data_IF_094306832045
#
_entry.id   IF_094306832045
#
_cell.length_a   1.000
_cell.length_b   1.000
_cell.length_c   1.000
_cell.angle_alpha   90.00
_cell.angle_beta   90.00
_cell.angle_gamma   90.00
#
_symmetry.space_group_name_H-M   'P 1'
#
loop_
_entity.id
_entity.type
_entity.pdbx_description
1 polymer ?
#
# COMPACT_ATOMS: atom_id res chain seq x y z
N UNK A 1 -22.80 -35.83 8.29
CA UNK A 1 -22.20 -37.87 8.75
C UNK A 1 -21.43 -37.83 9.80
N UNK A 2 -21.62 -38.00 10.72
CA UNK A 2 -21.12 -38.01 11.78
C UNK A 2 -20.21 -39.61 11.77
N UNK A 3 -19.09 -39.53 11.43
CA UNK A 3 -17.30 -40.37 11.26
C UNK A 3 -18.28 -41.44 12.72
N UNK A 4 -18.08 -42.55 12.86
CA UNK A 4 -19.00 -43.55 14.05
C UNK A 4 -18.19 -43.75 14.47
N UNK A 5 -17.05 -43.23 14.76
CA UNK A 5 -15.84 -43.87 15.86
C UNK A 5 -15.32 -42.22 16.75
N UNK A 6 -15.72 -40.94 16.73
CA UNK A 6 -15.52 -39.84 16.56
C UNK A 6 -16.61 -39.01 17.23
N UNK A 7 -15.82 -38.10 18.11
CA UNK A 7 -16.98 -36.91 18.94
C UNK A 7 -16.45 -35.53 18.60
N UNK A 8 -17.06 -34.22 18.49
CA UNK A 8 -16.57 -33.21 18.20
C UNK A 8 -16.98 -32.35 20.02
N UNK A 9 -16.36 -31.62 19.96
CA UNK A 9 -16.75 -31.18 21.78
C UNK A 9 -15.71 -29.43 21.41
N UNK A 10 -16.30 -28.57 22.29
CA UNK A 10 -15.78 -27.27 22.11
C UNK A 10 -14.37 -27.29 23.40
N UNK A 11 -13.53 -26.54 22.44
CA UNK A 11 -11.68 -26.36 23.78
C UNK A 11 -11.97 -26.04 25.09
N UNK A 12 -11.38 -26.65 26.16
CA UNK A 12 -10.89 -25.72 27.12
C UNK A 12 -9.59 -24.52 26.85
N UNK A 13 -9.18 -23.64 27.94
CA UNK A 13 -7.84 -23.37 27.86
C UNK A 13 -6.63 -24.37 27.99
N UNK A 14 -6.99 -25.19 28.69
CA UNK A 14 -5.94 -26.36 28.80
C UNK A 14 -5.45 -27.24 27.49
N UNK A 15 -6.13 -27.01 27.17
CA UNK A 15 -6.27 -27.34 25.20
C UNK A 15 -5.23 -26.73 24.70
N UNK A 16 -4.76 -25.86 24.74
CA UNK A 16 -3.90 -24.84 23.95
C UNK A 16 -3.00 -25.67 23.56
N UNK A 17 -2.21 -26.14 24.38
CA UNK A 17 -0.59 -26.68 24.83
C UNK A 17 -1.22 -28.14 23.56
N UNK A 18 -2.17 -28.96 23.33
CA UNK A 18 -2.35 -29.92 22.62
C UNK A 18 -3.12 -29.28 20.77
N UNK A 19 -3.35 -28.05 20.81
CA UNK A 19 -3.65 -27.76 19.57
C UNK A 19 -2.24 -27.07 19.39
N UNK A 20 -1.54 -26.45 19.77
CA UNK A 20 -0.27 -26.01 19.18
C UNK A 20 0.51 -27.23 18.96
N UNK A 21 0.54 -28.43 19.18
CA UNK A 21 1.15 -29.64 19.02
C UNK A 21 0.47 -30.04 17.59
N UNK A 22 -0.73 -30.29 17.47
CA UNK A 22 -1.83 -30.77 16.63
C UNK A 22 -1.36 -30.00 15.24
N UNK A 23 -0.76 -28.29 15.64
CA UNK A 23 -0.65 -27.35 14.61
C UNK A 23 0.64 -27.70 14.30
N UNK A 24 1.89 -27.79 15.02
CA UNK A 24 3.32 -28.26 14.59
C UNK A 24 3.12 -29.83 13.79
N UNK A 25 2.65 -30.57 13.83
CA UNK A 25 2.25 -31.85 13.53
C UNK A 25 1.67 -32.01 11.66
N UNK A 26 0.49 -31.11 12.24
CA UNK A 26 0.04 -31.36 10.90
C UNK A 26 0.46 -30.62 10.09
N UNK A 27 0.85 -29.27 9.85
CA UNK A 27 1.58 -28.35 9.13
C UNK A 27 3.22 -28.59 8.96
N UNK A 28 4.16 -29.71 9.99
CA UNK A 28 5.64 -30.20 9.76
C UNK A 28 6.55 -29.86 8.26
N UNK A 29 5.57 -30.25 7.36
CA UNK A 29 5.36 -30.00 5.86
C UNK A 29 5.62 -28.75 5.39
N UNK A 30 4.82 -27.60 5.68
CA UNK A 30 4.96 -26.39 5.04
C UNK A 30 5.81 -25.48 5.04
N UNK A 31 6.38 -25.05 3.79
CA UNK A 31 7.31 -24.05 3.67
C UNK A 31 7.39 -23.00 4.94
N UNK A 32 6.46 -22.10 5.44
CA UNK A 32 6.44 -21.43 6.65
C UNK A 32 7.00 -21.62 7.53
N UNK A 33 7.15 -23.06 7.93
CA UNK A 33 7.30 -23.33 9.23
C UNK A 33 8.65 -23.54 9.26
N UNK A 34 9.19 -23.78 8.03
CA UNK A 34 10.80 -24.18 7.95
C UNK A 34 11.55 -22.57 7.46
N UNK A 35 10.76 -21.59 6.88
CA UNK A 35 11.83 -20.25 6.25
C UNK A 35 11.16 -19.31 6.99
N UNK A 36 10.35 -19.36 7.92
CA UNK A 36 9.68 -18.01 9.07
C UNK A 36 10.83 -18.28 10.03
N UNK A 37 11.10 -19.28 10.86
CA UNK A 37 12.22 -19.51 11.70
C UNK A 37 13.28 -20.03 11.46
N UNK A 38 14.32 -20.01 10.99
CA UNK A 38 15.19 -21.20 10.46
C UNK A 38 16.47 -20.56 11.31
N UNK A 39 16.25 -20.02 12.27
CA UNK A 39 17.39 -20.35 13.39
C UNK A 39 16.60 -20.00 14.90
N UNK A 40 15.23 -20.06 15.23
CA UNK A 40 15.12 -19.82 16.43
C UNK A 40 15.34 -21.49 17.19
N UNK A 41 15.53 -21.32 18.19
CA UNK A 41 15.07 -22.25 19.52
C UNK A 41 14.01 -23.00 19.12
N UNK A 42 13.99 -24.55 18.94
CA UNK A 42 12.56 -24.87 18.83
C UNK A 42 12.03 -25.36 20.45
N UNK A 43 12.59 -24.87 21.41
CA UNK A 43 11.67 -24.90 22.72
C UNK A 43 11.06 -23.14 22.67
N UNK A 44 12.02 -22.09 22.45
CA UNK A 44 10.84 -21.07 22.28
C UNK A 44 10.58 -21.22 21.68
N UNK A 45 10.51 -21.56 20.35
CA UNK A 45 9.51 -21.43 19.05
C UNK A 45 7.74 -22.24 19.70
N UNK A 46 8.07 -23.46 20.24
CA UNK A 46 7.21 -24.22 20.78
C UNK A 46 6.32 -23.06 22.28
N UNK A 47 7.38 -23.07 23.13
CA UNK A 47 6.36 -21.88 23.98
C UNK A 47 5.81 -21.06 23.57
N UNK A 48 6.25 -20.42 22.55
CA UNK A 48 5.55 -19.11 21.90
C UNK A 48 4.73 -19.71 21.20
N UNK A 49 4.51 -20.22 20.48
CA UNK A 49 3.55 -21.11 19.99
C UNK A 49 1.81 -21.12 20.88
N UNK A 50 2.54 -21.61 22.22
CA UNK A 50 1.22 -22.42 23.11
C UNK A 50 1.02 -20.98 23.92
N UNK A 51 1.60 -19.92 24.28
CA UNK A 51 1.30 -18.24 24.77
C UNK A 51 0.67 -17.71 23.27
N UNK A 52 0.62 -17.83 22.04
CA UNK A 52 -0.37 -17.37 21.02
C UNK A 52 -1.42 -17.95 20.94
N UNK A 53 -1.67 -19.31 20.94
CA UNK A 53 -2.81 -19.94 21.18
C UNK A 53 -3.74 -19.85 22.41
N UNK A 54 -3.10 -19.27 23.31
CA UNK A 54 -3.82 -19.29 24.77
C UNK A 54 -4.36 -17.61 24.70
N UNK A 55 -3.55 -16.99 24.30
CA UNK A 55 -4.12 -15.51 24.06
C UNK A 55 -4.81 -15.54 22.80
N UNK A 56 -5.11 -16.27 22.02
CA UNK A 56 -5.94 -16.08 20.84
C UNK A 56 -7.93 -16.96 21.50
N UNK A 57 -7.12 -17.76 22.20
CA UNK A 57 -8.33 -18.48 23.08
C UNK A 57 -9.47 -17.81 23.71
N UNK A 58 -8.93 -16.64 24.20
CA UNK A 58 -9.57 -15.47 24.89
C UNK A 58 -9.97 -14.03 24.22
N UNK A 59 -9.73 -14.37 22.98
CA UNK A 59 -10.33 -12.91 22.15
C UNK A 59 -11.22 -12.77 21.51
N UNK A 60 -12.05 -12.01 21.36
CA UNK A 60 -13.52 -11.35 20.83
C UNK A 60 -13.80 -12.16 19.47
N UNK A 61 -14.98 -13.00 19.46
CA UNK A 61 -15.89 -13.59 18.84
C UNK A 61 -14.72 -15.25 18.39
N UNK A 62 -13.64 -15.42 19.20
CA UNK A 62 -12.37 -16.81 18.92
C UNK A 62 -13.34 -17.93 19.27
N UNK A 63 -13.74 -18.99 18.71
CA UNK A 63 -14.54 -20.32 19.49
C UNK A 63 -13.31 -21.73 19.14
N UNK A 64 -13.07 -22.56 19.67
CA UNK A 64 -12.18 -23.27 19.15
C UNK A 64 -13.32 -24.69 19.56
N UNK A 65 -13.21 -25.80 18.78
CA UNK A 65 -13.41 -27.07 18.69
C UNK A 65 -12.61 -28.22 18.78
N UNK A 66 -12.69 -29.53 19.32
CA UNK A 66 -11.72 -30.34 18.93
C UNK A 66 -12.39 -31.81 18.50
N UNK A 67 -12.09 -32.78 18.14
CA UNK A 67 -12.12 -33.65 18.40
C UNK A 67 -11.53 -35.04 18.77
N UNK A 68 -12.18 -35.85 19.86
CA UNK A 68 -11.95 -37.34 19.83
C UNK A 68 -12.53 -38.23 19.56
N UNK A 69 -11.76 -39.53 19.51
CA UNK A 69 -12.16 -41.16 18.97
C UNK A 69 -12.89 -41.26 20.75
N UNK A 70 -13.76 -41.61 20.28
CA UNK A 70 -14.75 -42.73 21.54
C UNK A 70 -14.05 -43.21 22.80
N UNK A 71 -12.95 -44.14 21.88
CA UNK A 71 -12.40 -44.76 23.04
C UNK A 71 -11.30 -44.40 23.40
N UNK A 72 -10.86 -43.34 23.08
CA UNK A 72 -9.68 -42.51 24.04
C UNK A 72 -9.93 -41.24 24.26
N UNK A 73 -9.42 -40.52 25.13
CA UNK A 73 -9.65 -39.17 25.38
C UNK A 73 -8.67 -38.40 24.67
N UNK A 74 -8.02 -38.61 23.69
CA UNK A 74 -6.68 -37.72 22.59
C UNK A 74 -7.48 -36.88 22.03
N UNK A 75 -6.58 -35.88 21.82
CA UNK A 75 -7.28 -34.87 21.16
C UNK A 75 -6.47 -35.23 19.49
N UNK A 76 -7.35 -35.15 18.79
CA UNK A 76 -6.91 -35.67 17.57
C UNK A 76 -6.90 -35.11 16.16
N UNK A 77 -8.00 -33.55 16.08
CA UNK A 77 -7.81 -32.92 15.79
C UNK A 77 -8.63 -31.27 16.38
N UNK A 78 -8.14 -30.75 15.30
CA UNK A 78 -8.85 -29.36 16.40
C UNK A 78 -9.05 -28.04 15.06
N UNK A 79 -10.36 -27.13 15.69
CA UNK A 79 -10.37 -25.95 14.47
C UNK A 79 -10.51 -24.64 15.40
N UNK A 80 -10.40 -23.56 14.55
CA UNK A 80 -10.23 -22.09 15.40
C UNK A 80 -11.41 -21.34 14.36
N UNK A 81 -12.22 -20.98 15.21
CA UNK A 81 -13.16 -20.13 14.21
C UNK A 81 -13.43 -18.97 14.58
N UNK A 82 -13.49 -18.02 13.50
CA UNK A 82 -13.96 -16.10 14.53
C UNK A 82 -15.25 -15.94 14.12
N UNK A 83 -16.19 -16.06 14.91
CA UNK A 83 -17.62 -15.89 15.15
C UNK A 83 -18.06 -14.39 14.62
N UNK A 84 -18.49 -13.68 13.78
CA UNK A 84 -19.60 -12.47 13.71
C UNK A 84 -19.10 -11.63 15.16
N UNK A 85 -18.35 -10.49 15.55
CA UNK A 85 -17.90 -9.67 16.41
C UNK A 85 -17.85 -8.10 16.36
N UNK A 86 -18.04 -7.56 17.02
CA UNK A 86 -17.72 -5.95 17.08
C UNK A 86 -16.19 -5.96 17.57
N UNK A 87 -15.04 -5.34 16.14
CA UNK A 87 -13.92 -5.33 16.74
C UNK A 87 -13.57 -3.97 17.68
N UNK A 88 -12.88 -4.32 18.51
CA UNK A 88 -12.19 -2.73 19.44
C UNK A 88 -11.88 -1.84 18.69
N UNK A 89 -12.45 -0.70 18.60
CA UNK A 89 -12.02 0.50 17.90
C UNK A 89 -10.37 0.97 18.07
N UNK A 90 -10.17 0.48 19.38
CA UNK A 90 -8.79 1.11 20.42
C UNK A 90 -7.50 -0.09 20.37
N UNK A 91 -8.10 -0.83 19.49
CA UNK A 91 -7.35 -2.30 19.19
C UNK A 91 -5.97 -1.70 18.39
N UNK A 92 -4.55 -2.08 18.96
CA UNK A 92 -3.35 -2.02 17.72
C UNK A 92 -3.75 -2.42 16.60
N UNK A 93 -3.16 -1.63 15.35
CA UNK A 93 -3.30 -2.42 13.84
C UNK A 93 -2.66 -3.54 13.80
N UNK A 94 -3.09 -4.46 13.65
CA UNK A 94 -2.26 -5.85 13.57
C UNK A 94 -0.64 -5.94 12.88
N UNK A 95 -0.97 -5.26 11.23
CA UNK A 95 -0.12 -5.34 10.36
C UNK A 95 1.12 -4.16 11.00
N UNK A 96 0.63 -3.11 12.36
CA UNK A 96 1.36 -2.36 12.70
C UNK A 96 2.39 -3.03 13.54
N UNK A 97 2.03 -4.23 14.58
CA UNK A 97 2.00 -5.11 15.71
C UNK A 97 3.38 -5.96 15.16
N UNK A 98 2.66 -6.53 13.94
CA UNK A 98 4.02 -6.90 13.12
C UNK A 98 5.02 -6.60 12.48
N UNK A 99 5.37 -5.26 12.45
CA UNK A 99 6.16 -4.34 12.27
C UNK A 99 7.00 -4.07 13.83
N UNK A 100 6.65 -3.73 14.10
CA UNK A 100 6.62 -2.61 15.51
C UNK A 100 7.69 -4.44 16.92
N UNK A 101 6.69 -5.13 17.01
CA UNK A 101 6.96 -6.32 17.63
C UNK A 101 8.10 -6.93 17.79
N UNK A 102 8.57 -7.32 18.80
CA UNK A 102 9.80 -8.00 18.32
C UNK A 102 9.73 -9.53 18.10
N UNK A 103 10.26 -9.87 17.40
CA UNK A 103 9.79 -11.48 16.64
C UNK A 103 10.82 -12.07 17.21
N UNK A 104 10.54 -13.74 17.51
CA UNK A 104 11.32 -14.81 18.17
C UNK A 104 12.78 -14.17 17.67
N UNK A 105 14.20 -14.58 18.29
CA UNK A 105 15.19 -14.53 17.80
C UNK A 105 15.18 -15.73 16.97
N UNK A 106 16.79 -15.42 15.82
CA UNK A 106 16.78 -16.64 14.89
C UNK A 106 15.61 -16.69 13.62
N UNK A 107 14.68 -15.91 14.04
CA UNK A 107 13.53 -15.08 12.42
C UNK A 107 14.19 -14.48 11.90
N UNK A 108 13.74 -14.86 10.71
CA UNK A 108 13.38 -13.98 9.28
C UNK A 108 12.46 -12.97 9.52
N UNK A 109 12.74 -12.02 9.67
CA UNK A 109 11.91 -11.00 10.36
C UNK A 109 11.09 -9.78 8.95
N UNK A 110 12.20 -10.16 7.48
CA UNK A 110 11.42 -9.34 6.59
C UNK A 110 9.86 -10.45 5.83
N UNK A 111 10.43 -12.06 5.82
CA UNK A 111 9.30 -13.05 5.78
C UNK A 111 8.48 -12.88 6.84
N UNK A 112 8.92 -13.17 8.10
CA UNK A 112 7.54 -12.90 8.94
C UNK A 112 7.06 -11.68 8.86
N UNK A 113 7.51 -10.45 8.54
CA UNK A 113 6.34 -9.13 8.31
C UNK A 113 5.73 -9.32 7.14
N UNK A 114 6.33 -10.17 5.63
CA UNK A 114 5.70 -10.39 4.26
C UNK A 114 4.25 -11.19 4.54
N UNK A 115 5.00 -12.24 5.24
CA UNK A 115 3.84 -13.21 5.77
C UNK A 115 2.37 -13.13 6.12
N UNK A 116 2.92 -12.70 7.39
CA UNK A 116 1.74 -12.22 8.12
C UNK A 116 0.58 -10.95 7.44
N UNK A 117 1.49 -9.61 6.91
CA UNK A 117 0.81 -8.95 6.17
C UNK A 117 0.08 -9.13 5.06
N UNK A 118 0.50 -10.77 4.26
CA UNK A 118 -0.47 -10.93 3.04
C UNK A 118 -1.57 -11.54 3.63
N UNK A 119 -1.51 -12.30 4.73
CA UNK A 119 -2.79 -12.67 5.12
C UNK A 119 -3.64 -12.08 6.05
N UNK A 120 -3.14 -11.33 6.43
CA UNK A 120 -3.97 -9.81 7.12
C UNK A 120 -5.17 -9.19 6.20
N UNK A 121 -4.48 -8.44 4.31
CA UNK A 121 -4.50 -8.24 3.73
C UNK A 121 -5.80 -8.97 3.01
N UNK A 122 -5.90 -10.20 3.13
CA UNK A 122 -6.43 -11.03 2.13
C UNK A 122 -7.61 -11.05 3.36
N UNK A 123 -7.28 -11.48 4.52
CA UNK A 123 -8.71 -11.30 5.44
C UNK A 123 -9.24 -9.57 5.46
N UNK A 124 -8.62 -8.56 5.79
CA UNK A 124 -9.43 -7.46 5.42
C UNK A 124 -10.35 -7.07 4.18
N UNK A 125 -9.74 -7.72 2.64
CA UNK A 125 -10.29 -7.70 1.84
C UNK A 125 -11.74 -8.22 1.72
N UNK A 126 -11.79 -9.74 2.50
CA UNK A 126 -13.08 -10.27 2.35
C UNK A 126 -13.72 -10.70 3.65
N UNK A 127 -13.66 -10.69 4.72
CA UNK A 127 -14.06 -10.89 5.84
C UNK A 127 -14.27 -9.41 6.49
N UNK A 128 -16.17 -9.31 6.76
CA UNK A 128 -16.24 -8.28 7.30
C UNK A 128 -16.25 -8.95 8.73
N UNK A 129 -15.85 -8.40 9.74
CA UNK A 129 -15.48 -9.13 11.11
C UNK A 129 -17.18 -9.26 11.83
N UNK A 130 -18.39 -8.21 11.85
CA UNK A 130 -18.98 -8.14 12.27
C UNK A 130 -20.58 -8.99 11.57
N UNK A 131 -20.22 -9.30 10.41
CA UNK A 131 -21.29 -10.35 9.92
C UNK A 131 -20.83 -11.67 9.27
N UNK A 132 -19.40 -11.77 9.40
CA UNK A 132 -18.77 -13.37 8.92
C UNK A 132 -18.57 -14.22 9.39
N UNK A 133 -18.15 -15.40 9.43
CA UNK A 133 -17.60 -16.30 9.92
C UNK A 133 -16.39 -16.73 9.09
N UNK A 134 -15.16 -16.91 9.88
CA UNK A 134 -13.58 -16.95 9.61
C UNK A 134 -12.95 -18.01 9.99
N UNK A 135 -13.06 -19.03 9.44
CA UNK A 135 -12.02 -20.45 9.95
C UNK A 135 -10.24 -20.18 9.56
N UNK A 136 -9.87 -19.50 10.64
CA UNK A 136 -8.14 -19.29 10.60
C UNK A 136 -7.59 -20.76 10.63
N UNK A 137 -8.23 -21.43 11.15
CA UNK A 137 -7.34 -23.03 11.30
C UNK A 137 -8.11 -23.80 11.27
N UNK A 138 -7.89 -25.13 10.69
CA UNK A 138 -8.20 -26.45 10.79
C UNK A 138 -7.14 -27.41 10.72
N UNK A 139 -6.90 -28.10 11.97
CA UNK A 139 -6.03 -28.96 11.82
C UNK A 139 -6.13 -30.43 12.12
N UNK A 140 -5.29 -31.67 11.62
CA UNK A 140 -5.90 -32.78 12.10
C UNK A 140 -4.49 -33.83 11.99
N UNK A 141 -3.97 -34.34 13.23
CA UNK A 141 -2.92 -35.36 13.24
C UNK A 141 -2.52 -36.06 12.31
N UNK A 142 -1.53 -35.89 11.49
CA UNK A 142 -1.39 -37.12 10.56
C UNK A 142 -1.71 -38.79 10.40
N UNK A 143 -1.73 -39.26 11.52
CA UNK A 143 -2.09 -40.75 11.59
C UNK A 143 -4.09 -40.69 11.45
N UNK A 144 -4.46 -39.68 11.89
CA UNK A 144 -6.16 -40.02 11.57
C UNK A 144 -6.46 -38.55 10.45
N UNK A 145 -5.64 -38.39 9.33
CA UNK A 145 -6.26 -37.09 8.33
C UNK A 145 -6.94 -38.70 7.19
N UNK A 146 -7.45 -38.08 6.46
CA UNK A 146 -8.63 -38.42 5.13
C UNK A 146 -9.72 -39.29 5.67
N UNK A 147 -9.83 -39.93 7.35
CA UNK A 147 -11.32 -40.39 8.09
C UNK A 147 -12.03 -39.59 8.12
N UNK A 148 -12.20 -38.26 7.33
CA UNK A 148 -13.59 -37.22 7.71
C UNK A 148 -13.85 -36.31 8.54
N UNK A 149 -12.37 -36.41 9.32
CA UNK A 149 -12.56 -35.51 10.73
C UNK A 149 -12.57 -34.05 10.42
N UNK A 150 -11.96 -33.61 9.11
CA UNK A 150 -11.88 -32.16 8.73
C UNK A 150 -13.49 -31.69 8.07
N UNK A 151 -14.31 -32.51 7.45
CA UNK A 151 -15.85 -32.42 7.26
C UNK A 151 -16.73 -31.82 8.60
N UNK A 152 -16.03 -32.86 9.63
CA UNK A 152 -16.66 -33.28 10.93
C UNK A 152 -16.63 -31.56 11.89
N UNK A 153 -15.44 -31.24 11.55
CA UNK A 153 -14.97 -29.78 12.16
C UNK A 153 -15.58 -28.69 11.63
N UNK A 154 -16.17 -28.81 10.15
CA UNK A 154 -16.73 -27.61 9.69
C UNK A 154 -18.15 -28.17 9.85
N UNK A 155 -18.88 -29.19 10.07
CA UNK A 155 -20.40 -28.86 9.87
C UNK A 155 -21.22 -28.11 10.62
N UNK A 156 -20.67 -27.98 12.52
CA UNK A 156 -21.52 -27.03 13.16
C UNK A 156 -21.43 -25.92 13.32
N UNK A 157 -20.98 -25.34 12.76
CA UNK A 157 -20.62 -24.00 12.10
C UNK A 157 -20.90 -23.31 10.50
N UNK A 158 -20.88 -24.30 10.20
CA UNK A 158 -21.45 -24.15 8.23
C UNK A 158 -23.05 -24.36 8.64
N UNK A 159 -23.73 -24.88 9.20
CA UNK A 159 -25.05 -25.43 10.15
C UNK A 159 -25.57 -24.33 10.56
N UNK A 160 -24.60 -23.12 11.54
CA UNK A 160 -24.74 -22.16 12.07
C UNK A 160 -25.03 -20.90 11.34
N UNK A 161 -23.83 -21.06 10.50
CA UNK A 161 -23.76 -19.69 8.91
C UNK A 161 -25.39 -19.48 7.99
N UNK A 162 -25.46 -20.96 7.90
CA UNK A 162 -26.59 -21.19 7.01
C UNK A 162 -28.06 -20.58 7.68
N UNK A 163 -28.24 -20.80 8.97
CA UNK A 163 -29.21 -20.47 9.56
C UNK A 163 -29.38 -18.94 9.71
N UNK A 164 -28.23 -18.88 9.99
CA UNK A 164 -28.53 -16.78 10.09
C UNK A 164 -28.13 -16.11 8.42
N UNK A 165 -27.75 -17.31 7.38
CA UNK A 165 -28.17 -16.11 6.47
C UNK A 165 -26.48 -15.75 6.45
N UNK A 166 -25.59 -15.86 7.04
CA UNK A 166 -24.01 -15.86 6.70
C UNK A 166 -23.02 -15.92 6.09
N UNK A 167 -21.81 -15.43 5.65
CA UNK A 167 -20.86 -15.96 4.98
C UNK A 167 -19.65 -16.11 5.73
N UNK A 168 -19.01 -17.17 5.28
CA UNK A 168 -17.85 -18.22 5.74
C UNK A 168 -16.65 -17.94 5.18
N UNK A 169 -15.97 -17.79 5.71
CA UNK A 169 -14.09 -17.66 5.05
C UNK A 169 -13.20 -18.54 5.53
N UNK A 170 -12.11 -18.51 4.55
CA UNK A 170 -11.12 -19.71 5.29
C UNK A 170 -10.28 -18.83 4.63
N UNK A 171 -8.95 -18.84 4.77
CA UNK A 171 -7.68 -19.19 4.10
C UNK A 171 -7.17 -20.44 4.09
N UNK A 172 -7.15 -21.15 3.26
CA UNK A 172 -6.68 -22.65 2.93
C UNK A 172 -5.09 -22.93 2.55
N UNK A 173 -5.01 -23.84 2.81
CA UNK A 173 -3.42 -24.70 2.48
C UNK A 173 -3.92 -25.12 0.60
N UNK A 174 -3.15 -25.70 -0.06
CA UNK A 174 -3.24 -26.52 -1.43
C UNK A 174 -3.61 -27.57 -0.62
N UNK A 175 -2.71 -28.14 0.57
CA UNK A 175 -3.55 -29.26 0.30
C UNK A 175 -4.79 -29.48 1.43
N UNK A 176 -5.22 -28.65 1.78
CA UNK A 176 -6.44 -28.16 2.94
C UNK A 176 -7.76 -27.86 1.64
N UNK A 177 -7.41 -27.39 0.15
CA UNK A 177 -8.20 -26.94 -0.54
C UNK A 177 -9.56 -27.65 -1.15
N UNK A 178 -8.84 -28.95 -1.37
CA UNK A 178 -9.95 -30.19 -1.63
C UNK A 178 -10.87 -30.48 -0.32
N UNK A 179 -11.11 -30.11 0.52
CA UNK A 179 -12.02 -30.40 1.90
C UNK A 179 -12.96 -28.86 1.61
N UNK A 180 -12.61 -27.80 1.45
CA UNK A 180 -13.59 -26.61 1.12
C UNK A 180 -14.25 -26.82 -0.13
N UNK A 181 -13.55 -27.24 -1.51
CA UNK A 181 -14.46 -27.49 -2.52
C UNK A 181 -15.44 -28.22 -2.58
N UNK A 182 -15.39 -29.99 -1.48
CA UNK A 182 -15.71 -30.41 -1.94
C UNK A 182 -17.26 -30.17 -0.99
N UNK A 183 -17.29 -29.31 -0.23
CA UNK A 183 -18.55 -28.48 0.87
C UNK A 183 -19.26 -27.31 -0.17
N UNK A 184 -18.84 -26.76 -1.24
CA UNK A 184 -19.29 -26.10 -2.01
C UNK A 184 -18.30 -24.80 -1.69
N UNK A 185 -17.53 -24.24 -1.33
CA UNK A 185 -16.40 -23.54 -1.47
C UNK A 185 -16.17 -22.92 -2.70
N UNK A 186 -16.06 -21.77 -2.61
CA UNK A 186 -15.64 -20.81 -3.93
C UNK A 186 -14.37 -20.27 -3.61
N UNK A 187 -13.12 -20.59 -4.67
CA UNK A 187 -12.07 -19.30 -4.45
C UNK A 187 -12.18 -18.40 -5.21
N UNK A 188 -11.86 -17.32 -3.90
CA UNK A 188 -11.76 -15.65 -4.57
C UNK A 188 -10.40 -15.10 -4.60
N UNK A 189 -9.43 -15.80 -3.90
CA UNK A 189 -8.15 -14.97 -4.31
C UNK A 189 -7.56 -15.73 -3.61
N UNK A 190 -5.79 -15.12 -3.80
CA UNK A 190 -5.36 -16.36 -4.07
C UNK A 190 -3.76 -15.70 -3.37
N UNK A 191 -3.15 -16.08 -2.02
CA UNK A 191 -1.53 -16.12 -1.55
C UNK A 191 -0.47 -16.57 -1.56
N UNK A 192 0.14 -15.82 -2.32
CA UNK A 192 1.17 -16.23 -2.99
C UNK A 192 2.50 -15.76 -2.22
N UNK A 193 3.17 -17.08 -1.66
CA UNK A 193 4.67 -17.02 -0.55
C UNK A 193 5.95 -17.14 -1.86
N UNK A 194 7.01 -16.47 -1.78
CA UNK A 194 7.70 -16.52 -2.59
C UNK A 194 9.31 -17.32 -1.63
N UNK A 195 9.25 -18.41 -1.16
CA UNK A 195 10.27 -18.63 -0.57
C UNK A 195 11.87 -19.25 -0.92
N UNK A 196 11.57 -18.47 -2.78
CA UNK A 196 13.11 -19.02 -3.45
C UNK A 196 14.18 -18.15 -2.67
N UNK A 197 14.19 -16.38 -2.43
CA UNK A 197 14.96 -16.04 -1.93
C UNK A 197 15.74 -16.73 -0.83
N UNK A 198 15.31 -17.31 0.20
CA UNK A 198 15.69 -18.05 1.23
C UNK A 198 16.00 -19.16 1.54
N UNK A 199 16.29 -20.04 0.04
CA UNK A 199 16.77 -21.47 -0.39
C UNK A 199 15.74 -22.30 -0.60
N UNK A 200 14.11 -22.04 -0.59
CA UNK A 200 13.17 -22.68 -1.13
C UNK A 200 13.49 -22.87 -2.14
N UNK A 201 13.05 -24.57 -2.92
CA UNK A 201 12.66 -24.85 -4.04
C UNK A 201 11.81 -23.78 -5.26
N UNK A 202 13.00 -23.16 -6.02
CA UNK A 202 11.84 -22.78 -7.38
C UNK A 202 10.83 -22.95 -7.63
N UNK A 203 9.43 -23.01 -7.38
CA UNK A 203 8.56 -24.39 -7.98
C UNK A 203 8.89 -23.72 -9.61
N UNK A 204 8.86 -25.19 -10.00
CA UNK A 204 9.12 -25.28 -11.16
C UNK A 204 7.78 -24.87 -12.45
N UNK A 205 6.84 -24.94 -11.74
CA UNK A 205 5.70 -24.28 -12.19
C UNK A 205 5.37 -22.83 -11.47
N UNK A 206 6.16 -22.54 -10.98
CA UNK A 206 6.96 -20.47 -10.94
C UNK A 206 6.60 -19.77 -12.44
N UNK A 207 5.60 -20.13 -13.17
CA UNK A 207 5.02 -19.12 -14.01
C UNK A 207 3.72 -19.03 -13.03
N UNK A 208 4.39 -17.72 -12.44
CA UNK A 208 3.27 -17.57 -11.50
C UNK A 208 1.91 -16.57 -11.86
N UNK A 209 1.62 -17.25 -13.04
CA UNK A 209 0.34 -16.58 -14.06
C UNK A 209 0.69 -15.47 -14.72
N UNK A 210 1.96 -14.61 -14.51
CA UNK A 210 2.20 -13.58 -14.89
C UNK A 210 3.29 -13.69 -16.30
N UNK A 211 2.69 -13.34 -17.10
CA UNK A 211 3.02 -13.05 -18.38
C UNK A 211 5.13 -12.69 -17.67
N UNK A 212 6.02 -13.63 -18.60
CA UNK A 212 7.24 -13.45 -18.36
C UNK A 212 7.59 -11.78 -18.98
N UNK A 213 8.54 -11.30 -18.96
CA UNK A 213 8.89 -9.77 -19.14
C UNK A 213 9.24 -9.64 -20.86
N UNK A 214 9.65 -10.96 -21.56
CA UNK A 214 9.41 -11.07 -22.72
C UNK A 214 7.40 -11.30 -23.61
N UNK A 215 6.71 -11.80 -22.98
CA UNK A 215 5.46 -12.14 -22.96
C UNK A 215 4.36 -10.64 -22.81
N UNK A 216 5.28 -9.95 -21.86
CA UNK A 216 4.48 -8.60 -21.39
C UNK A 216 4.97 -8.13 -22.60
N UNK A 217 6.19 -7.53 -23.09
CA UNK A 217 6.63 -6.33 -23.83
C UNK A 217 6.05 -7.16 -25.78
N UNK A 218 6.07 -8.18 -25.52
CA UNK A 218 4.95 -8.86 -26.98
C UNK A 218 3.56 -8.31 -27.11
N UNK A 219 3.16 -8.45 -25.74
CA UNK A 219 1.79 -8.48 -25.56
C UNK A 219 1.75 -6.38 -25.76
N UNK A 220 2.45 -5.93 -25.32
CA UNK A 220 2.58 -4.36 -25.31
C UNK A 220 2.61 -4.01 -27.16
N UNK A 221 3.67 -4.97 -27.78
CA UNK A 221 3.95 -4.37 -29.04
C UNK A 221 2.62 -5.00 -29.74
N UNK A 222 1.89 -5.83 -29.62
CA UNK A 222 0.22 -5.55 -30.14
C UNK A 222 -0.72 -4.51 -30.08
N UNK A 223 -0.56 -4.97 -28.51
CA UNK A 223 -1.38 -3.26 -27.91
C UNK A 223 -1.12 -2.14 -29.08
N UNK A 224 0.00 -1.95 -29.00
CA UNK A 224 0.35 -0.68 -29.64
C UNK A 224 0.20 -0.28 -31.52
N UNK A 225 0.25 -1.71 -31.87
CA UNK A 225 0.27 -2.01 -33.09
C UNK A 225 -1.76 -2.19 -33.26
N UNK A 226 -1.81 -2.88 -32.52
CA UNK A 226 -3.93 -2.39 -32.61
C UNK A 226 -4.43 -1.06 -32.68
N UNK A 227 -3.96 -0.72 -31.57
CA UNK A 227 -4.60 0.66 -30.78
C UNK A 227 -4.36 2.11 -31.90
N UNK A 228 -3.00 1.83 -32.25
CA UNK A 228 -2.30 2.77 -33.10
C UNK A 228 -2.47 4.17 -32.89
N UNK A 229 -1.96 4.41 -31.47
CA UNK A 229 -2.33 5.35 -30.47
C UNK A 229 -1.06 6.85 -31.60
N UNK A 230 -1.97 7.85 -31.17
CA UNK A 230 -0.95 9.01 -32.11
C UNK A 230 -0.65 10.15 -30.68
N UNK A 231 -0.40 9.55 -29.19
CA UNK A 231 0.23 9.71 -28.11
C UNK A 231 0.21 8.29 -27.64
N UNK A 232 1.76 8.70 -26.61
CA UNK A 232 2.06 7.27 -25.87
C UNK A 232 3.25 8.60 -24.91
N UNK A 233 1.97 8.25 -23.33
CA UNK A 233 2.99 8.46 -22.09
C UNK A 233 3.54 7.51 -21.41
N UNK A 234 5.17 7.58 -21.57
CA UNK A 234 5.64 6.36 -20.95
C UNK A 234 6.55 7.08 -19.34
N UNK A 235 6.41 6.23 -18.49
CA UNK A 235 7.25 6.69 -17.45
C UNK A 235 8.30 5.63 -16.73
N UNK A 236 8.88 4.67 -17.73
CA UNK A 236 9.80 3.48 -17.96
C UNK A 236 10.62 4.11 -18.75
N UNK A 237 12.09 3.42 -17.94
CA UNK A 237 13.11 3.66 -18.32
C UNK A 237 14.14 1.75 -18.32
N UNK A 238 14.83 1.59 -19.54
CA UNK A 238 15.60 0.18 -19.31
C UNK A 238 16.79 -0.23 -18.46
N UNK A 239 17.03 1.08 -17.76
CA UNK A 239 18.33 0.73 -16.78
C UNK A 239 18.19 -0.06 -15.62
N UNK A 240 17.22 -0.45 -15.34
CA UNK A 240 17.22 -1.45 -13.99
C UNK A 240 16.29 -3.26 -14.84
N UNK A 241 16.05 -3.34 -15.41
CA UNK A 241 15.06 -3.55 -16.76
C UNK A 241 15.27 -3.75 -17.65
N UNK A 242 16.51 -4.28 -18.54
CA UNK A 242 16.70 -4.59 -20.06
C UNK A 242 15.16 -4.35 -21.00
N UNK A 243 14.96 -3.92 -21.62
CA UNK A 243 13.57 -4.21 -22.63
C UNK A 243 14.49 -5.10 -23.77
N UNK A 244 13.88 -6.31 -23.86
CA UNK A 244 14.07 -7.44 -24.98
C UNK A 244 13.93 -6.69 -26.37
N UNK A 245 12.76 -5.66 -26.76
CA UNK A 245 11.69 -5.76 -27.50
C UNK A 245 12.19 -4.20 -28.45
N UNK A 246 12.97 -4.56 -29.50
CA UNK A 246 13.24 -3.09 -30.01
C UNK A 246 12.06 -2.53 -30.89
N UNK A 247 10.72 -2.65 -31.12
CA UNK A 247 9.70 -2.09 -30.82
C UNK A 247 9.51 -1.36 -29.54
N UNK A 248 9.19 -1.82 -28.70
CA UNK A 248 8.34 -1.51 -27.36
C UNK A 248 9.40 -0.21 -26.72
N UNK A 249 10.96 -0.62 -26.97
CA UNK A 249 12.14 0.68 -26.74
C UNK A 249 12.16 2.06 -27.53
N UNK A 250 11.20 1.54 -28.82
CA UNK A 250 11.21 3.21 -29.24
C UNK A 250 10.57 3.95 -28.16
N UNK A 251 9.69 3.81 -27.56
CA UNK A 251 8.11 4.48 -26.89
C UNK A 251 8.72 5.05 -25.59
N UNK A 252 10.06 3.55 -25.26
CA UNK A 252 10.51 3.78 -23.88
C UNK A 252 11.08 4.87 -23.74
N UNK A 253 10.85 5.79 -22.63
CA UNK A 253 11.38 7.13 -21.88
C UNK A 253 12.72 7.03 -21.26
N UNK A 254 13.29 7.83 -21.02
CA UNK A 254 14.53 8.26 -20.37
C UNK A 254 13.88 8.10 -18.70
N UNK A 255 14.36 8.09 -17.61
CA UNK A 255 13.81 8.32 -16.62
C UNK A 255 13.07 9.99 -16.12
N UNK A 256 12.41 10.54 -15.75
CA UNK A 256 12.13 11.93 -16.35
C UNK A 256 13.12 12.82 -15.75
N UNK A 257 14.17 12.53 -15.22
CA UNK A 257 15.43 13.39 -15.16
C UNK A 257 16.01 13.89 -16.15
N UNK A 258 15.84 12.86 -17.77
CA UNK A 258 16.21 13.16 -18.79
C UNK A 258 15.18 14.00 -20.02
N UNK A 259 15.82 14.83 -20.24
CA UNK A 259 15.27 15.92 -20.94
C UNK A 259 15.63 15.24 -23.09
N UNK A 260 14.77 15.75 -23.68
CA UNK A 260 13.22 16.33 -23.62
C UNK A 260 12.10 15.95 -23.11
N UNK A 261 11.19 16.36 -22.64
CA UNK A 261 9.73 15.86 -22.00
C UNK A 261 9.10 15.28 -23.55
N UNK A 262 9.23 16.09 -24.52
CA UNK A 262 8.48 15.54 -25.45
C UNK A 262 9.64 14.57 -26.45
N UNK A 263 9.33 13.39 -27.06
CA UNK A 263 10.26 12.73 -28.08
C UNK A 263 9.41 12.27 -29.25
N UNK A 264 9.69 12.32 -30.86
CA UNK A 264 8.61 11.88 -31.79
C UNK A 264 9.53 10.36 -32.42
N UNK A 265 8.17 9.53 -32.27
CA UNK A 265 8.84 8.09 -32.74
C UNK A 265 8.23 7.96 -34.28
N UNK A 266 8.48 7.33 -35.02
CA UNK A 266 8.05 6.99 -36.35
C UNK A 266 7.45 5.55 -36.38
N UNK A 267 6.26 5.26 -36.79
CA UNK A 267 5.75 3.76 -36.73
C UNK A 267 5.65 3.33 -37.86
N UNK A 268 4.77 2.24 -38.11
CA UNK A 268 3.84 1.68 -39.12
C UNK A 268 2.71 2.18 -39.61
N UNK A 269 2.19 2.91 -38.71
CA UNK A 269 0.44 3.33 -38.44
C UNK A 269 0.75 5.08 -38.77
N UNK A 270 1.60 5.52 -38.10
CA UNK A 270 2.20 7.30 -38.47
C UNK A 270 3.58 7.69 -37.99
N UNK A 271 4.26 8.00 -38.84
CA UNK A 271 5.03 8.68 -38.92
C UNK A 271 6.00 10.06 -37.65
N UNK A 272 4.64 10.12 -36.89
CA UNK A 272 5.37 11.08 -35.93
C UNK A 272 4.30 10.89 -34.24
N UNK A 273 4.64 9.96 -33.93
CA UNK A 273 3.37 9.67 -32.58
C UNK A 273 4.34 10.06 -31.45
N UNK A 274 3.79 11.09 -31.03
CA UNK A 274 4.20 12.23 -29.60
C UNK A 274 4.63 10.94 -28.38
N UNK A 275 5.40 10.86 -28.25
CA UNK A 275 6.10 10.21 -26.83
C UNK A 275 6.48 11.14 -25.89
N UNK A 276 5.51 11.23 -24.51
CA UNK A 276 5.26 12.12 -23.47
C UNK A 276 6.22 11.47 -22.27
N UNK A 277 7.73 11.43 -22.02
CA UNK A 277 8.27 11.21 -21.00
C UNK A 277 8.02 11.70 -19.62
N UNK A 278 7.57 10.40 -18.79
CA UNK A 278 6.91 11.09 -17.39
C UNK A 278 7.44 10.49 -16.53
N UNK A 279 7.24 10.44 -15.04
CA UNK A 279 7.64 9.41 -14.18
C UNK A 279 6.67 8.54 -13.56
N UNK A 280 6.78 7.33 -13.04
CA UNK A 280 5.85 6.48 -12.37
C UNK A 280 4.87 7.04 -11.89
N UNK A 281 2.90 7.09 -12.26
CA UNK A 281 2.32 7.69 -11.83
C UNK A 281 2.07 7.73 -10.24
N UNK A 282 2.37 6.16 -9.69
CA UNK A 282 2.70 5.89 -8.28
C UNK A 282 3.52 6.64 -7.45
N UNK A 283 4.16 7.51 -8.22
CA UNK A 283 5.41 8.77 -7.23
C UNK A 283 4.83 9.60 -7.40
N UNK A 284 3.76 10.69 -7.56
CA UNK A 284 3.10 11.48 -7.69
C UNK A 284 1.47 11.26 -6.69
N UNK A 285 1.13 9.96 -6.57
CA UNK A 285 0.03 9.66 -5.73
C UNK A 285 0.45 8.40 -4.74
N UNK A 286 1.52 7.81 -4.17
CA UNK A 286 2.25 7.32 -3.47
C UNK A 286 3.54 7.67 -3.41
N UNK A 287 4.28 7.80 -3.86
CA UNK A 287 5.85 8.54 -3.12
C UNK A 287 5.70 9.61 -2.34
N UNK A 288 6.00 9.46 -0.87
CA UNK A 288 5.93 10.85 0.38
C UNK A 288 4.39 11.43 -0.15
N UNK A 289 3.50 10.64 0.70
CA UNK A 289 2.24 10.87 0.82
C UNK A 289 1.43 12.30 0.59
N UNK A 290 2.60 13.35 0.22
CA UNK A 290 1.82 14.87 0.10
C UNK A 290 3.00 15.59 -0.70
N UNK A 291 3.49 15.44 -2.05
CA UNK A 291 4.55 16.59 -3.01
C UNK A 291 3.46 16.62 -3.79
N UNK A 292 2.52 18.05 -3.59
CA UNK A 292 2.02 18.85 -4.69
C UNK A 292 2.75 19.40 -6.26
N UNK A 293 4.47 19.32 -5.84
CA UNK A 293 5.13 19.25 -7.06
C UNK A 293 5.09 18.00 -7.90
N UNK A 294 4.81 17.06 -7.61
CA UNK A 294 4.81 15.71 -8.33
C UNK A 294 2.73 15.81 -8.92
N UNK A 295 1.96 16.03 -8.61
CA UNK A 295 0.71 15.86 -8.61
C UNK A 295 0.74 16.80 -9.42
N UNK A 296 0.89 18.28 -9.51
CA UNK A 296 0.57 19.17 -10.65
C UNK A 296 1.79 18.86 -11.96
N UNK A 297 2.82 17.99 -11.52
CA UNK A 297 3.61 18.01 -12.91
C UNK A 297 3.20 16.99 -13.44
N UNK A 298 2.66 15.87 -12.73
CA UNK A 298 1.62 14.49 -13.36
C UNK A 298 0.80 15.49 -14.29
N UNK A 299 0.14 15.92 -13.46
CA UNK A 299 -1.15 16.75 -14.23
C UNK A 299 -0.58 17.09 -15.58
N UNK A 300 0.23 18.26 -15.97
CA UNK A 300 0.78 18.71 -16.77
C UNK A 300 1.12 17.92 -17.87
N UNK A 301 1.97 16.90 -17.59
CA UNK A 301 2.10 15.68 -18.59
C UNK A 301 0.98 14.94 -19.30
N UNK A 302 -0.38 15.07 -18.65
CA UNK A 302 -1.54 14.49 -19.19
C UNK A 302 -1.86 15.90 -20.10
N UNK A 303 -1.95 17.27 -19.34
CA UNK A 303 -2.22 18.40 -20.29
C UNK A 303 -1.37 17.92 -21.97
N UNK A 304 -0.30 17.73 -21.61
CA UNK A 304 0.40 18.17 -22.69
C UNK A 304 0.27 17.00 -23.72
N UNK A 305 0.25 15.94 -23.15
CA UNK A 305 -0.10 14.47 -24.13
C UNK A 305 -1.70 14.51 -24.77
N UNK A 306 -2.49 15.55 -24.29
CA UNK A 306 -4.06 15.84 -24.71
C UNK A 306 -3.80 16.68 -25.59
N UNK A 307 -2.94 17.69 -25.29
CA UNK A 307 -2.94 18.64 -26.31
C UNK A 307 -2.24 18.51 -27.98
N UNK A 308 -1.38 17.20 -27.99
CA UNK A 308 -0.75 16.63 -28.83
C UNK A 308 -1.84 15.63 -29.80
N UNK A 309 -3.53 15.78 -29.04
CA UNK A 309 -4.41 15.39 -30.32
C UNK A 309 -5.09 16.65 -30.91
N UNK A 310 -4.83 17.85 -30.67
CA UNK A 310 -5.17 18.54 -31.22
C UNK A 310 -4.42 19.02 -32.51
N UNK A 311 -4.90 18.97 -33.70
CA UNK A 311 -4.96 18.67 -34.99
C UNK A 311 -4.38 20.16 -35.11
N UNK A 312 -4.74 21.23 -34.83
CA UNK A 312 -3.69 22.45 -34.99
C UNK A 312 -2.14 22.59 -34.30
N UNK A 313 -2.10 21.60 -33.16
CA UNK A 313 -0.56 21.86 -32.84
C UNK A 313 0.48 20.49 -33.18
N UNK A 314 -0.17 20.04 -34.46
CA UNK A 314 0.37 18.55 -34.71
C UNK A 314 1.56 18.77 -35.22
N UNK A 315 2.89 18.63 -35.00
CA UNK A 315 4.14 18.57 -34.96
C UNK A 315 4.74 20.21 -34.82
N UNK A 316 3.78 21.33 -34.33
CA UNK A 316 4.83 22.18 -33.15
C UNK A 316 5.89 21.74 -31.98
N UNK A 317 6.40 22.44 -31.74
CA UNK A 317 7.41 22.60 -30.09
C UNK A 317 6.27 22.08 -29.58
N UNK A 318 6.45 21.20 -28.23
CA UNK A 318 5.74 21.69 -27.14
C UNK A 318 6.46 22.68 -26.25
N UNK A 319 5.99 23.96 -26.09
CA UNK A 319 6.41 25.15 -25.45
C UNK A 319 5.61 24.85 -23.81
N UNK A 320 7.30 24.40 -23.25
CA UNK A 320 7.12 24.08 -21.99
C UNK A 320 7.29 25.48 -21.05
N UNK A 321 5.82 25.55 -20.09
CA UNK A 321 5.96 27.02 -19.55
C UNK A 321 6.41 27.16 -18.57
N UNK A 322 7.31 28.99 -18.29
CA UNK A 322 8.42 29.03 -17.57
C UNK A 322 8.27 28.44 -16.01
N UNK A 323 6.73 28.06 -15.50
CA UNK A 323 6.89 28.04 -14.41
C UNK A 323 7.36 26.33 -13.80
N UNK A 324 7.19 25.66 -15.17
CA UNK A 324 7.36 24.33 -15.11
C UNK A 324 8.62 23.71 -14.45
N UNK A 325 9.70 24.85 -15.07
CA UNK A 325 11.46 24.48 -14.97
C UNK A 325 12.01 24.13 -13.15
N UNK A 326 11.41 25.28 -12.51
CA UNK A 326 11.30 25.23 -11.06
C UNK A 326 10.37 24.02 -10.32
N UNK A 327 9.42 23.67 -10.76
CA UNK A 327 8.94 22.54 -9.99
C UNK A 327 9.35 21.03 -10.59
N UNK A 328 9.52 21.10 -11.76
CA UNK A 328 10.74 19.83 -12.27
C UNK A 328 12.02 20.29 -11.28
N UNK A 329 12.47 21.45 -11.49
CA UNK A 329 14.33 20.87 -10.64
C UNK A 329 13.77 20.66 -9.14
N UNK A 330 12.98 21.02 -8.32
CA UNK A 330 12.44 20.97 -7.16
C UNK A 330 12.28 19.45 -7.12
N UNK A 331 11.57 19.15 -7.93
CA UNK A 331 10.94 17.41 -7.93
C UNK A 331 12.76 16.64 -7.93
N UNK A 332 13.62 16.99 -8.98
CA UNK A 332 14.70 16.35 -8.94
C UNK A 332 15.32 16.24 -7.97
N UNK A 333 15.69 17.43 -7.49
CA UNK A 333 16.31 17.58 -5.99
C UNK A 333 15.64 16.71 -4.92
N UNK A 334 14.34 16.54 -4.40
CA UNK A 334 13.94 16.41 -3.88
C UNK A 334 14.34 14.81 -3.78
N UNK A 335 14.00 13.95 -5.10
CA UNK A 335 14.88 12.81 -5.18
C UNK A 335 16.05 12.61 -5.11
N UNK A 336 16.89 13.34 -5.54
CA UNK A 336 18.71 13.46 -4.56
C UNK A 336 18.72 13.11 -3.30
N UNK A 337 17.65 14.17 -2.79
CA UNK A 337 17.83 14.61 -1.12
C UNK A 337 17.22 13.33 -0.60
N UNK A 338 16.29 12.72 -1.12
CA UNK A 338 15.58 11.11 -0.24
C UNK A 338 16.68 10.20 0.11
N UNK A 339 17.91 10.07 -0.47
CA UNK A 339 18.84 9.03 -0.16
C UNK A 339 19.45 9.44 1.61
N UNK A 340 18.13 10.61 2.04
CA UNK A 340 18.65 11.44 3.44
C UNK A 340 17.69 11.44 4.26
N UNK A 341 16.38 11.15 3.88
CA UNK A 341 15.26 12.08 4.35
C UNK A 341 14.81 11.21 5.95
N UNK A 342 14.28 10.93 6.90
CA UNK A 342 14.11 10.00 8.29
C UNK A 342 12.18 10.20 8.91
N UNK A 343 11.85 11.05 8.10
CA UNK A 343 9.79 11.07 8.45
C UNK A 343 9.40 9.95 8.96
N UNK A 344 9.39 8.89 7.73
CA UNK A 344 8.87 7.66 8.09
C UNK A 344 9.42 6.46 9.11
N UNK A 345 10.90 6.98 9.64
CA UNK A 345 11.31 5.96 10.12
C UNK A 345 11.33 6.58 12.12
N UNK A 346 10.65 7.52 12.11
CA UNK A 346 10.45 8.50 13.10
C UNK A 346 9.26 7.41 13.97
N UNK A 347 9.28 7.54 15.47
CA UNK A 347 8.02 7.15 15.97
C UNK A 347 7.28 8.58 16.19
N UNK A 348 5.77 8.34 16.59
CA UNK A 348 4.57 8.34 16.12
C UNK A 348 4.95 10.47 17.39
N UNK A 349 5.52 10.78 18.34
CA UNK A 349 5.84 11.59 18.81
C UNK A 349 6.95 12.77 17.79
N UNK A 350 7.80 11.94 17.61
CA UNK A 350 9.31 12.47 16.57
C UNK A 350 8.62 12.92 15.17
N UNK A 351 7.71 12.40 14.86
CA UNK A 351 6.80 12.77 13.65
C UNK A 351 5.83 14.46 13.90
N UNK A 352 5.53 14.36 14.85
CA UNK A 352 4.64 15.49 15.10
C UNK A 352 5.73 16.72 15.70
N UNK A 353 6.78 16.13 15.79
CA UNK A 353 7.76 17.47 16.47
C UNK A 353 8.39 17.81 14.94
N UNK A 354 8.95 16.89 13.93
CA UNK A 354 9.53 17.56 13.05
C UNK A 354 8.68 17.77 12.10
N UNK A 355 7.73 17.29 12.06
CA UNK A 355 6.35 17.86 11.00
C UNK A 355 5.30 19.60 11.38
N UNK A 356 5.78 19.94 12.65
CA UNK A 356 6.06 21.13 12.94
C UNK A 356 7.08 21.92 12.81
N UNK A 357 8.04 21.57 13.02
CA UNK A 357 9.62 22.58 12.71
C UNK A 357 9.10 22.29 11.08
N UNK A 358 8.99 21.63 10.15
CA UNK A 358 9.05 22.33 8.87
C UNK A 358 7.67 22.67 8.92
N UNK A 359 6.80 22.95 9.09
CA UNK A 359 5.83 23.80 8.77
C UNK A 359 5.86 25.21 9.45
N UNK A 360 6.89 25.24 10.68
CA UNK A 360 7.38 26.61 11.07
C UNK A 360 8.05 26.72 9.87
N UNK A 361 9.15 26.52 9.43
CA UNK A 361 10.04 26.66 8.83
C UNK A 361 9.98 27.30 7.37
N UNK A 362 8.58 26.82 6.48
CA UNK A 362 7.95 27.01 5.45
C UNK A 362 7.33 28.21 5.66
N UNK A 363 6.54 28.74 7.11
CA UNK A 363 5.59 29.92 6.88
C UNK A 363 6.80 30.66 7.23
N UNK A 364 8.15 30.91 8.39
CA UNK A 364 8.99 31.57 8.00
C UNK A 364 10.16 31.92 7.11
N UNK A 365 10.06 30.99 6.10
CA UNK A 365 10.63 31.42 4.78
C UNK A 365 9.81 31.93 3.61
N UNK A 366 7.99 31.78 3.63
CA UNK A 366 7.67 32.96 2.97
C UNK A 366 7.51 33.83 3.86
N UNK A 367 7.48 34.15 5.25
CA UNK A 367 7.63 35.67 5.85
C UNK A 367 8.69 36.22 5.48
N UNK A 368 9.93 35.81 4.97
CA UNK A 368 11.00 36.05 4.87
C UNK A 368 11.87 36.45 6.46
N UNK A 369 11.95 35.65 6.97
CA UNK A 369 12.17 35.54 8.90
C UNK A 369 12.96 34.16 9.19
N UNK A 370 13.79 34.93 10.50
CA UNK A 370 14.34 33.95 10.97
C UNK A 370 13.65 33.37 12.27
N UNK A 371 13.94 31.68 12.59
CA UNK A 371 12.75 30.72 13.81
C UNK A 371 14.00 31.35 15.28
N UNK A 372 15.11 32.20 15.39
CA UNK A 372 15.58 32.82 16.02
C UNK A 372 15.42 34.35 16.71
N UNK A 373 14.36 34.78 16.01
CA UNK A 373 13.89 36.10 16.02
C UNK A 373 12.29 35.67 16.72
N UNK A 374 12.18 34.51 17.22
CA UNK A 374 10.58 34.32 17.69
C UNK A 374 10.46 33.89 18.84
N UNK A 375 11.82 34.23 20.20
CA UNK A 375 11.75 33.51 21.48
C UNK A 375 11.33 34.21 22.82
N UNK A 376 9.88 33.98 22.92
CA UNK A 376 9.24 34.69 23.48
C UNK A 376 8.16 33.22 24.55
N UNK A 377 8.99 32.59 25.58
CA UNK A 377 8.18 31.88 26.89
C UNK A 377 6.62 31.52 26.62
N UNK A 378 6.57 30.76 25.15
CA UNK A 378 5.26 29.64 25.51
C UNK A 378 5.19 28.40 24.74
N UNK A 379 4.18 27.19 25.01
CA UNK A 379 4.41 26.30 24.41
C UNK A 379 5.00 25.93 23.02
N UNK A 380 5.61 24.61 22.46
CA UNK A 380 5.52 24.75 21.34
C UNK A 380 4.07 24.58 20.54
N UNK A 381 2.99 24.56 20.69
CA UNK A 381 1.72 24.61 20.15
C UNK A 381 1.10 25.92 19.97
N UNK A 382 1.66 27.40 20.88
CA UNK A 382 1.04 28.54 20.11
C UNK A 382 1.95 29.06 19.15
N UNK A 383 3.14 28.64 18.73
CA UNK A 383 4.15 29.33 17.94
C UNK A 383 3.96 29.12 16.55
N UNK A 384 3.03 28.09 16.20
CA UNK A 384 2.94 28.00 14.85
C UNK A 384 1.04 28.53 14.47
N UNK A 385 0.58 28.89 15.69
CA UNK A 385 -0.58 29.75 15.38
C UNK A 385 -0.43 31.21 15.39
N UNK A 386 0.61 31.34 16.07
CA UNK A 386 1.18 32.81 16.10
C UNK A 386 1.65 33.23 14.28
N UNK A 387 2.13 32.05 13.76
CA UNK A 387 2.64 32.21 12.22
C UNK A 387 2.15 31.99 11.05
N UNK A 388 1.20 31.15 11.64
CA UNK A 388 -0.47 31.25 10.95
C UNK A 388 -1.35 32.32 10.88
N UNK A 389 -0.84 33.04 12.03
CA UNK A 389 -1.62 34.37 12.01
C UNK A 389 -1.19 35.62 11.56
N UNK A 390 0.40 35.47 11.28
CA UNK A 390 1.50 36.74 10.80
C UNK A 390 1.22 36.30 9.54
N UNK A 391 1.00 35.08 8.89
CA UNK A 391 0.52 34.40 7.47
C UNK A 391 -0.33 35.02 6.84
N UNK A 392 -1.55 34.92 7.80
CA UNK A 392 -3.00 35.36 7.04
C UNK A 392 -3.34 37.09 6.92
N UNK A 393 -1.89 37.98 8.03
CA UNK A 393 -1.73 39.16 7.82
C UNK A 393 -0.67 39.33 6.62
N UNK A 394 -0.02 39.01 6.31
CA UNK A 394 0.84 39.06 5.42
C UNK A 394 0.53 39.42 4.02
N UNK A 395 1.31 39.99 2.68
CA UNK A 395 1.50 40.46 1.54
C UNK A 395 1.98 39.30 0.39
N UNK A 396 1.88 37.94 1.43
CA UNK A 396 2.39 36.78 0.39
C UNK A 396 1.04 36.63 -0.66
N UNK A 397 1.17 36.75 -2.17
CA UNK A 397 0.59 36.61 -2.90
C UNK A 397 1.84 35.53 -4.14
N UNK A 398 2.59 34.98 -3.17
CA UNK A 398 3.35 33.97 -4.70
C UNK A 398 3.49 32.78 -4.52
N UNK A 399 2.63 32.14 -4.68
CA UNK A 399 2.79 30.70 -5.49
C UNK A 399 1.82 29.71 -4.57
N UNK A 400 1.05 29.33 -4.97
CA UNK A 400 0.10 27.84 -4.11
C UNK A 400 1.03 26.69 -3.09
N UNK A 401 2.50 26.54 -3.97
CA UNK A 401 2.85 25.44 -3.52
C UNK A 401 3.47 25.55 -2.01
N UNK A 402 3.71 26.86 -1.46
CA UNK A 402 4.42 26.45 -0.16
C UNK A 402 3.36 26.58 1.18
N UNK A 403 1.88 26.98 0.63
CA UNK A 403 0.45 27.21 0.94
C UNK A 403 -0.08 25.97 0.92
N UNK A 404 0.50 25.11 -0.14
CA UNK A 404 -0.54 23.48 -0.32
C UNK A 404 0.69 23.00 0.86
N UNK A 405 1.97 22.82 0.81
CA UNK A 405 2.91 22.35 1.78
C UNK A 405 2.56 22.32 3.42
N UNK A 406 2.29 23.79 3.55
CA UNK A 406 1.20 23.75 4.69
C UNK A 406 0.56 23.43 5.48
N UNK A 407 -0.56 23.65 4.45
CA UNK A 407 -1.96 22.42 4.33
C UNK A 407 -1.88 21.30 4.95
N UNK A 408 -1.24 20.65 4.03
CA UNK A 408 -0.84 19.08 3.61
C UNK A 408 -0.06 18.72 5.19
N UNK A 409 0.81 19.10 5.69
CA UNK A 409 1.29 19.22 6.89
C UNK A 409 0.21 19.24 8.05
N UNK A 410 -0.31 20.60 7.93
CA UNK A 410 -1.85 20.61 8.99
C UNK A 410 -2.54 19.81 8.77
N UNK A 411 -3.28 19.40 7.76
CA UNK A 411 -4.21 18.35 7.66
C UNK A 411 -3.88 17.50 8.25
N UNK A 412 -2.63 16.71 7.93
CA UNK A 412 -2.24 15.61 8.24
C UNK A 412 -1.72 15.02 9.81
N UNK A 413 -1.13 16.09 10.24
CA UNK A 413 -0.25 15.98 12.08
C UNK A 413 -1.16 17.02 12.54
N UNK A 414 -2.10 17.94 12.67
CA UNK A 414 -2.56 18.80 13.17
C UNK A 414 -4.28 18.62 13.89
N UNK A 415 -4.39 17.70 13.52
CA UNK A 415 -6.15 17.00 13.51
C UNK A 415 -6.89 17.11 14.87
N UNK A 416 -5.50 16.70 15.86
CA UNK A 416 -5.56 17.07 17.45
C UNK A 416 -5.61 18.27 18.05
N UNK A 417 -5.80 19.19 17.07
CA UNK A 417 -5.42 20.70 17.66
C UNK A 417 -6.42 21.29 17.44
N UNK A 418 -6.92 22.66 18.60
CA UNK A 418 -7.64 23.13 19.23
C UNK A 418 -8.42 24.31 17.69
N UNK A 419 -7.74 24.50 17.11
CA UNK A 419 -7.73 25.52 15.92
C UNK A 419 -7.47 25.04 14.35
N UNK A 420 -7.22 23.67 14.61
CA UNK A 420 -7.51 22.75 13.54
C UNK A 420 -8.28 23.45 12.18
N UNK A 421 -9.69 23.55 11.96
CA UNK A 421 -10.39 24.02 11.42
C UNK A 421 -10.23 25.43 11.06
N UNK A 422 -9.89 25.86 11.52
CA UNK A 422 -9.39 27.35 11.79
C UNK A 422 -8.01 27.55 10.58
N UNK A 423 -7.57 26.88 11.39
CA UNK A 423 -6.06 26.58 10.15
C UNK A 423 -5.96 25.89 8.82
N UNK A 424 -6.81 25.16 8.60
CA UNK A 424 -7.13 24.57 7.31
C UNK A 424 -8.13 25.70 6.37
N UNK A 425 -8.93 26.33 6.92
CA UNK A 425 -9.73 27.37 6.26
C UNK A 425 -9.24 28.57 5.93
N UNK A 426 -7.90 29.07 6.81
CA UNK A 426 -6.79 30.13 6.69
C UNK A 426 -6.20 29.86 4.90
N UNK A 427 -5.56 28.66 5.68
CA UNK A 427 -4.41 28.22 3.97
C UNK A 427 -5.70 27.98 2.67
N UNK A 428 -6.61 27.14 3.02
CA UNK A 428 -7.52 27.28 1.91
C UNK A 428 -7.88 28.76 1.26
N UNK A 429 -8.42 29.82 1.77
CA UNK A 429 -8.53 30.91 1.33
C UNK A 429 -7.32 31.64 0.91
N UNK A 430 -6.09 31.31 1.71
CA UNK A 430 -4.97 31.79 0.98
C UNK A 430 -4.16 31.25 -0.43
N UNK A 431 -4.28 29.98 -0.30
CA UNK A 431 -4.09 28.90 -1.76
C UNK A 431 -5.27 30.07 -3.21
N UNK A 432 -6.59 29.91 -2.72
CA UNK A 432 -7.43 30.47 -3.59
C UNK A 432 -7.20 32.14 -3.97
N UNK A 433 -6.41 32.51 -3.52
CA UNK A 433 -5.97 34.09 -3.74
C UNK A 433 -4.70 34.33 -4.29
N UNK A 434 -4.13 32.87 -4.70
CA UNK A 434 -2.88 32.72 -5.10
C UNK A 434 -3.27 32.94 -6.85
N UNK A 435 -2.31 33.50 -7.95
CA UNK A 435 -2.47 33.59 -9.16
C UNK A 435 -1.40 32.57 -9.80
N UNK A 436 -0.31 32.61 -8.77
CA UNK A 436 0.22 31.45 -9.84
C UNK A 436 0.91 30.30 -8.88
N UNK A 437 1.78 29.21 -9.59
CA UNK A 437 1.85 28.16 -8.74
C UNK A 437 3.04 28.51 -7.80
N UNK A 438 3.88 29.19 -8.68
CA UNK A 438 5.37 29.40 -8.03
C UNK A 438 5.48 30.41 -7.50
N UNK A 439 6.49 30.94 -6.58
CA UNK A 439 6.37 32.11 -6.31
C UNK A 439 7.31 33.30 -7.44
N UNK A 440 6.66 34.45 -7.86
CA UNK A 440 7.48 35.03 -8.64
C UNK A 440 8.58 35.32 -8.72
N UNK A 441 9.85 34.86 -9.25
CA UNK A 441 11.43 35.98 -9.16
C UNK A 441 11.29 37.30 -9.52
N UNK A 442 11.45 38.16 -9.69
CA UNK A 442 11.29 39.61 -9.67
C UNK A 442 12.22 39.78 -10.52
N UNK A 443 13.34 39.04 -10.65
CA UNK A 443 14.50 39.33 -11.78
C UNK A 443 14.28 38.42 -13.26
N UNK A 444 13.64 37.64 -13.21
CA UNK A 444 12.90 36.84 -14.57
C UNK A 444 12.17 37.09 -15.13
N UNK A 445 12.25 38.07 -16.41
CA UNK A 445 11.15 38.19 -17.17
C UNK A 445 10.21 37.35 -17.64
N UNK A 446 9.07 37.56 -17.32
CA UNK A 446 7.67 36.90 -17.35
C UNK A 446 7.10 36.63 -19.05
N UNK A 447 7.15 35.59 -20.00
CA UNK A 447 6.61 35.86 -21.19
C UNK A 447 4.92 35.82 -20.74
N UNK A 448 4.11 36.19 -21.03
CA UNK A 448 2.85 36.57 -21.04
C UNK A 448 1.95 35.62 -21.35
N UNK A 449 0.47 35.60 -20.51
CA UNK A 449 -0.70 34.42 -21.09
C UNK A 449 -0.89 33.70 -21.97
N UNK A 450 0.08 32.72 -22.08
CA UNK A 450 0.09 31.66 -22.78
C UNK A 450 -0.71 30.31 -22.26
N UNK A 451 -0.75 30.63 -20.70
CA UNK A 451 -1.20 29.06 -20.13
C UNK A 451 -3.05 29.78 -20.04
N UNK A 452 -3.68 30.83 -19.86
CA UNK A 452 -4.68 31.38 -19.90
C UNK A 452 -5.53 30.90 -21.78
N UNK A 453 -4.20 31.38 -22.38
CA UNK A 453 -5.15 31.01 -23.67
C UNK A 453 -4.93 29.09 -24.30
N UNK A 454 -4.06 28.86 -23.57
CA UNK A 454 -3.85 27.31 -23.59
C UNK A 454 -4.98 26.30 -22.73
N UNK A 455 -5.06 27.16 -22.14
CA UNK A 455 -6.45 26.75 -21.20
C UNK A 455 -7.79 26.64 -21.66
N UNK A 456 -7.79 27.72 -22.48
CA UNK A 456 -9.11 28.54 -23.14
C UNK A 456 -8.92 27.00 -24.45
N UNK A 457 -8.19 26.73 -25.21
CA UNK A 457 -7.85 25.82 -25.90
C UNK A 457 -8.36 24.29 -25.53
N UNK A 458 -7.96 24.18 -24.56
CA UNK A 458 -8.85 22.48 -23.44
C UNK A 458 -10.41 22.53 -23.57
N UNK A 459 -10.89 24.16 -23.99
CA UNK A 459 -12.60 23.77 -24.14
C UNK A 459 -13.15 22.88 -25.44
N UNK A 460 -13.35 21.61 -25.17
CA UNK A 460 -13.87 20.58 -25.77
C UNK A 460 -15.41 21.47 -25.83
N UNK A 461 -16.06 22.28 -27.24
CA UNK A 461 -17.17 22.17 -27.65
C UNK A 461 -17.71 21.20 -28.63
N UNK A 462 -19.13 21.27 -26.93
CA UNK A 462 -19.70 19.94 -27.43
C UNK A 462 -20.22 19.68 -28.88
#
# INVERSE_FOLDING_TARGET
MTSPGFEIIPCELVDMAVCAEIFDEAFAGDPALTYLHPRSDPKVLKEKSVQNFEKSFTAPGVKYFKVVPRETSEIVAFSKWIYPHTPDPNAEDPEVAIRTQQHIPGSNNELVVEFFTKFLRGRRKWIVPETHYFMSILAVRPKYQRRGLGSMLLTPVLEQADKENAKAFVQGSAQGIGLYLKHGWKEVDEIFMDYSPYGGAKNPNNDDGRPSNEECYSLLEEMLKVKKPKVVICCWSDRKAPCSNEFVKQFMGGSFEQRPLRVLVNTEWEASVAVLRSFHPATAVCYKKYNPDYQILLIYHFIAAFLELIDQIKGAPLSEPLWLEPISTRCRDNIKLQKRDRLDKLNWSNRHAEAYNRACDIICNILGESRSQMKSTKSSNDEIYLLLERLKNSTYENGSTDISKVYILWDKYFSHHLRYKWGLDLLINMAKKQEWFDPKDDNIIHPSDELSEDIQRLKIEN
#
